data_IF_252570018847
#
_entry.id   IF_252570018847
#
_cell.length_a   1.000
_cell.length_b   1.000
_cell.length_c   1.000
_cell.angle_alpha   90.00
_cell.angle_beta   90.00
_cell.angle_gamma   90.00
#
_symmetry.space_group_name_H-M   'P 1'
#
loop_
_entity.id
_entity.type
_entity.pdbx_description
1 polymer ?
#
# COMPACT_ATOMS: atom_id res chain seq x y z
N UNK A 1 11.53 -4.32 2.97
CA UNK A 1 11.77 -5.40 2.44
C UNK A 1 12.57 -6.87 3.43
N UNK A 2 11.26 -6.87 4.16
CA UNK A 2 11.70 -8.37 4.78
C UNK A 2 11.34 -9.43 4.44
N UNK A 3 12.65 -10.14 4.15
CA UNK A 3 11.94 -11.58 3.33
C UNK A 3 11.94 -12.74 4.47
N UNK A 4 10.88 -13.48 3.91
CA UNK A 4 10.50 -14.48 5.04
C UNK A 4 11.49 -15.84 4.81
N UNK A 5 12.67 -15.59 5.95
CA UNK A 5 13.49 -16.72 6.25
C UNK A 5 13.04 -18.14 6.92
N UNK A 6 12.84 -19.10 6.40
CA UNK A 6 12.95 -20.17 7.01
C UNK A 6 13.88 -20.72 7.75
N UNK A 7 14.24 -20.66 9.14
CA UNK A 7 15.28 -21.34 9.70
C UNK A 7 15.24 -23.20 9.83
N UNK A 8 15.77 -23.81 9.35
CA UNK A 8 15.56 -25.35 9.30
C UNK A 8 16.83 -25.93 10.41
N UNK A 9 16.86 -26.64 11.45
CA UNK A 9 18.03 -27.61 11.74
C UNK A 9 17.87 -28.56 11.21
N UNK A 10 19.34 -28.84 10.82
CA UNK A 10 20.43 -29.53 9.73
C UNK A 10 20.59 -31.04 10.38
N UNK A 11 19.60 -31.17 11.60
CA UNK A 11 19.72 -32.84 12.27
C UNK A 11 18.55 -33.13 12.42
N UNK A 12 17.06 -32.93 12.04
CA UNK A 12 15.82 -33.16 11.79
C UNK A 12 15.96 -34.24 11.01
N UNK A 13 15.43 -35.45 11.32
CA UNK A 13 15.15 -36.76 10.10
C UNK A 13 14.06 -35.55 8.98
N UNK A 14 14.17 -35.93 7.63
CA UNK A 14 13.95 -35.93 6.89
C UNK A 14 12.52 -36.10 6.50
N UNK A 15 11.61 -36.74 7.25
CA UNK A 15 10.38 -37.27 7.49
C UNK A 15 9.57 -35.80 8.34
N UNK A 16 10.48 -35.46 9.00
CA UNK A 16 9.89 -34.09 9.94
C UNK A 16 9.89 -33.06 9.27
N UNK A 17 11.25 -32.72 8.36
CA UNK A 17 11.42 -31.64 7.71
C UNK A 17 10.17 -31.37 5.93
N UNK A 18 10.06 -33.04 6.16
CA UNK A 18 8.63 -32.81 5.00
C UNK A 18 7.51 -32.22 5.77
N UNK A 19 7.28 -33.04 7.02
CA UNK A 19 5.67 -32.78 7.59
C UNK A 19 6.11 -30.92 7.94
N UNK A 20 7.01 -30.56 8.84
CA UNK A 20 7.30 -28.73 9.03
C UNK A 20 7.07 -28.63 7.54
N UNK A 21 7.44 -28.74 6.31
CA UNK A 21 7.29 -27.87 4.71
C UNK A 21 5.91 -28.09 4.49
N UNK A 22 5.41 -29.07 4.75
CA UNK A 22 3.91 -29.52 4.25
C UNK A 22 2.91 -29.02 5.10
N UNK A 23 3.43 -28.77 6.68
CA UNK A 23 2.81 -27.76 7.35
C UNK A 23 2.33 -26.25 7.03
N UNK A 24 3.77 -26.00 7.20
CA UNK A 24 4.16 -24.61 7.41
C UNK A 24 4.40 -24.06 5.93
N UNK A 25 4.39 -24.95 4.94
CA UNK A 25 3.66 -24.37 3.18
C UNK A 25 2.98 -24.00 3.13
N UNK A 26 1.53 -24.69 3.39
CA UNK A 26 0.30 -24.33 3.09
C UNK A 26 -0.21 -22.76 3.95
N UNK A 27 0.32 -22.81 4.91
CA UNK A 27 0.35 -21.50 5.86
C UNK A 27 1.09 -20.33 4.99
N UNK A 28 2.29 -20.45 4.66
CA UNK A 28 3.16 -19.54 3.78
C UNK A 28 2.21 -19.00 2.95
N UNK A 29 1.85 -19.96 1.84
CA UNK A 29 1.71 -19.85 0.53
C UNK A 29 0.09 -19.13 0.83
N UNK A 30 -1.06 -19.14 1.88
CA UNK A 30 -1.61 -18.44 1.62
C UNK A 30 -1.68 -17.13 2.77
N UNK A 31 -0.03 -16.65 3.31
CA UNK A 31 0.45 -15.71 3.79
C UNK A 31 0.66 -14.47 2.36
N UNK A 32 1.26 -15.32 1.64
CA UNK A 32 1.75 -14.90 0.62
C UNK A 32 1.08 -14.21 -0.29
N UNK A 33 -0.13 -15.74 -1.08
CA UNK A 33 -0.89 -15.31 -1.50
C UNK A 33 -2.27 -13.81 -1.05
N UNK A 34 -2.44 -13.78 0.22
CA UNK A 34 -3.07 -12.78 0.81
C UNK A 34 -2.75 -11.63 0.60
N UNK A 35 -1.16 -11.19 0.62
CA UNK A 35 0.22 -10.31 0.31
C UNK A 35 -0.02 -10.02 -1.01
N UNK A 36 -0.35 -10.88 -1.65
CA UNK A 36 -0.30 -10.07 -3.61
C UNK A 36 -1.55 -9.78 -3.57
N UNK A 37 -2.95 -10.63 -2.89
CA UNK A 37 -4.25 -9.90 -2.95
C UNK A 37 -3.95 -8.48 -2.79
N UNK A 38 -3.38 -8.32 -1.61
CA UNK A 38 -3.37 -6.75 -0.57
C UNK A 38 -2.66 -5.72 -1.54
N UNK A 39 -1.60 -5.86 -2.19
CA UNK A 39 -0.39 -5.23 -3.14
C UNK A 39 -1.22 -4.81 -4.37
N UNK A 40 -2.60 -5.88 -5.17
CA UNK A 40 -2.91 -5.82 -6.02
C UNK A 40 -3.95 -4.55 -6.00
N UNK A 41 -4.68 -5.02 -4.72
CA UNK A 41 -5.68 -3.96 -4.40
C UNK A 41 -5.16 -2.62 -4.29
N UNK A 42 -3.88 -2.52 -3.52
CA UNK A 42 -3.29 -0.76 -2.99
C UNK A 42 -3.02 -0.46 -5.09
N UNK A 43 -2.68 -1.16 -5.68
CA UNK A 43 -2.03 -0.89 -7.03
C UNK A 43 -3.05 -0.18 -7.89
N UNK A 44 -4.82 -1.25 -7.64
CA UNK A 44 -5.82 -0.75 -8.32
C UNK A 44 -6.39 0.01 -7.86
N UNK A 45 -6.62 0.46 -6.60
CA UNK A 45 -7.38 1.74 -6.05
C UNK A 45 -6.36 3.13 -6.07
N UNK A 46 -5.56 2.92 -6.06
CA UNK A 46 -4.19 4.10 -6.89
C UNK A 46 -4.08 4.90 -7.53
N UNK A 47 -4.37 3.70 -8.87
CA UNK A 47 -4.42 3.54 -10.10
C UNK A 47 -5.56 4.51 -10.54
N UNK A 48 -7.07 3.69 -9.75
CA UNK A 48 -8.33 4.33 -10.00
C UNK A 48 -8.35 5.72 -9.81
N UNK A 49 -8.09 6.00 -8.78
CA UNK A 49 -7.68 7.71 -7.88
C UNK A 49 -6.84 8.34 -9.16
N UNK A 50 -6.06 8.01 -9.41
CA UNK A 50 -5.15 8.85 -10.03
C UNK A 50 -5.78 9.31 -11.22
N UNK A 51 -6.34 8.13 -11.87
CA UNK A 51 -7.15 8.51 -13.28
C UNK A 51 -8.41 9.16 -13.70
N UNK A 52 -9.08 9.06 -12.03
CA UNK A 52 -10.75 9.65 -11.63
C UNK A 52 -10.37 11.12 -11.21
N UNK A 53 -8.95 11.32 -10.65
CA UNK A 53 -8.78 13.09 -10.08
C UNK A 53 -7.55 13.60 -10.90
N UNK A 54 -7.20 13.17 -12.10
CA UNK A 54 -5.95 13.38 -13.15
C UNK A 54 -5.06 13.56 -12.23
N UNK A 55 -4.46 12.84 -11.45
CA UNK A 55 -2.90 12.94 -10.64
C UNK A 55 -2.19 12.58 -12.22
N UNK A 56 -0.89 13.37 -11.88
CA UNK A 56 0.06 12.62 -12.39
C UNK A 56 0.51 11.82 -11.72
N UNK A 57 0.65 12.16 -10.26
CA UNK A 57 1.51 10.40 -9.39
C UNK A 57 0.39 10.54 -8.22
N UNK A 58 0.20 9.77 -7.48
CA UNK A 58 -0.41 9.23 -6.53
C UNK A 58 0.27 8.55 -5.73
N UNK A 59 1.27 8.99 -4.50
CA UNK A 59 1.77 7.81 -3.45
C UNK A 59 1.46 8.15 -2.23
N UNK A 60 2.20 6.86 -1.39
CA UNK A 60 1.88 6.87 -0.12
C UNK A 60 3.16 7.23 0.61
N UNK A 61 3.41 7.87 1.58
CA UNK A 61 4.01 7.79 2.67
C UNK A 61 4.65 6.63 3.08
N UNK A 62 5.60 6.31 3.90
CA UNK A 62 6.27 5.09 4.40
C UNK A 62 5.63 5.00 5.83
N UNK A 63 5.15 5.84 6.60
CA UNK A 63 4.41 6.19 7.76
C UNK A 63 2.82 5.82 8.07
N UNK A 64 2.39 6.02 6.61
CA UNK A 64 1.07 5.91 6.50
C UNK A 64 0.77 4.02 6.63
N UNK A 65 0.05 4.10 7.30
CA UNK A 65 -0.81 2.34 6.60
C UNK A 65 -1.71 2.12 5.54
N UNK A 66 -1.91 1.13 4.73
CA UNK A 66 -2.53 0.63 3.73
C UNK A 66 -3.98 1.01 4.03
N UNK A 67 -4.28 0.73 5.14
CA UNK A 67 -5.80 1.40 5.25
C UNK A 67 -5.63 2.70 5.49
N UNK A 68 -4.82 3.70 6.44
CA UNK A 68 -4.94 4.95 6.42
C UNK A 68 -4.89 5.75 4.90
N UNK A 69 -3.99 4.61 3.93
CA UNK A 69 -4.16 5.17 2.60
C UNK A 69 -5.64 5.15 1.82
N UNK A 70 -5.81 3.84 1.88
CA UNK A 70 -7.64 3.56 0.99
C UNK A 70 -8.41 4.68 2.00
N UNK A 71 -8.75 4.57 2.88
CA UNK A 71 -9.27 6.04 3.66
C UNK A 71 -9.13 7.25 3.12
N UNK A 72 -8.08 7.80 2.68
CA UNK A 72 -7.47 8.73 2.52
C UNK A 72 -8.22 8.58 0.87
N UNK A 73 -7.91 7.63 -0.10
CA UNK A 73 -8.43 7.75 -1.54
C UNK A 73 -10.25 7.60 -1.48
N UNK A 74 -10.84 7.01 -0.75
CA UNK A 74 -12.14 7.08 -0.59
C UNK A 74 -12.63 8.26 -0.58
N UNK A 75 -12.01 9.36 0.84
CA UNK A 75 -12.44 10.73 0.71
C UNK A 75 -11.90 11.23 -0.68
N UNK A 76 -10.84 11.17 -1.01
CA UNK A 76 -10.45 11.81 -2.39
C UNK A 76 -11.63 11.63 -3.19
N UNK A 77 -11.95 10.34 -3.48
CA UNK A 77 -12.67 10.12 -4.29
C UNK A 77 -14.22 10.75 -4.53
N UNK A 78 -14.79 10.72 -2.86
CA UNK A 78 -16.24 11.17 -2.52
C UNK A 78 -16.45 12.75 -2.55
N UNK A 79 -14.66 13.30 -2.74
CA UNK A 79 -15.05 14.61 -2.77
C UNK A 79 -14.68 15.72 -4.02
N UNK A 80 -14.73 14.65 -4.89
CA UNK A 80 -13.74 14.30 -6.11
C UNK A 80 -14.04 16.11 -6.69
N UNK A 81 -15.85 15.84 -7.10
CA UNK A 81 -16.16 17.28 -7.68
C UNK A 81 -15.50 19.12 -7.02
N UNK A 82 -15.80 19.02 -5.81
CA UNK A 82 -14.90 19.90 -5.00
C UNK A 82 -13.16 20.22 -5.59
N UNK A 83 -13.00 19.08 -6.07
CA UNK A 83 -10.98 18.71 -5.62
C UNK A 83 -10.48 18.90 -7.19
N UNK A 84 -11.28 18.40 -8.16
CA UNK A 84 -10.79 18.44 -9.59
C UNK A 84 -10.16 19.56 -10.49
N UNK A 85 -10.65 20.58 -9.95
CA UNK A 85 -9.61 21.63 -10.54
C UNK A 85 -8.61 22.04 -10.20
N UNK A 86 -8.42 21.63 -8.63
CA UNK A 86 -7.09 22.13 -7.55
C UNK A 86 -6.53 21.07 -7.95
N UNK A 87 -6.47 19.70 -8.60
CA UNK A 87 -5.91 18.22 -8.65
C UNK A 87 -5.37 17.96 -9.81
N UNK A 88 -5.81 18.63 -10.27
CA UNK A 88 -5.18 18.22 -12.07
C UNK A 88 -3.51 18.21 -12.28
N UNK A 89 -3.42 17.84 -12.63
CA UNK A 89 -1.48 17.05 -13.36
C UNK A 89 -0.58 17.38 -11.85
N UNK A 90 -1.17 17.28 -10.47
CA UNK A 90 -0.88 17.38 -9.27
C UNK A 90 -0.22 16.11 -9.00
N UNK A 91 0.86 16.27 -8.40
CA UNK A 91 1.55 14.98 -7.70
C UNK A 91 1.59 14.84 -6.26
N UNK A 92 0.24 14.41 -5.55
CA UNK A 92 0.42 13.92 -4.67
C UNK A 92 0.68 13.09 -3.76
N UNK A 93 1.00 12.89 -2.52
CA UNK A 93 1.79 11.61 -1.79
C UNK A 93 0.77 11.88 -0.61
N UNK A 94 0.08 11.15 0.07
CA UNK A 94 -0.89 11.07 1.57
C UNK A 94 0.24 10.71 2.37
N UNK A 95 -0.09 11.61 3.33
CA UNK A 95 1.12 12.08 4.37
C UNK A 95 0.61 11.94 5.94
N UNK A 96 1.06 11.98 6.71
CA UNK A 96 0.68 12.51 7.81
C UNK A 96 0.58 13.50 8.26
N UNK A 97 0.90 14.49 7.77
CA UNK A 97 0.85 16.22 7.97
C UNK A 97 0.77 16.86 6.35
N UNK A 98 0.46 18.51 5.86
CA UNK A 98 0.10 18.95 5.31
C UNK A 98 1.79 19.71 4.67
N UNK A 99 1.85 19.29 3.80
CA UNK A 99 3.28 19.96 3.42
C UNK A 99 3.73 19.75 1.87
N UNK A 100 4.85 20.20 1.58
CA UNK A 100 5.74 19.78 0.21
C UNK A 100 7.02 18.83 0.15
N UNK A 101 6.97 18.45 -0.24
CA UNK A 101 8.46 17.43 -0.58
C UNK A 101 9.15 17.77 -0.41
N UNK A 102 10.50 17.77 0.06
CA UNK A 102 11.90 18.86 0.05
C UNK A 102 12.08 18.75 -1.28
N UNK A 103 12.01 18.39 -2.35
CA UNK A 103 12.49 18.23 -3.83
C UNK A 103 10.96 19.28 -4.38
N UNK A 104 10.56 19.67 -3.61
CA UNK A 104 9.24 20.03 -4.42
C UNK A 104 7.95 19.27 -5.01
N UNK A 105 8.41 18.29 -5.19
CA UNK A 105 7.83 17.53 -6.09
C UNK A 105 6.14 16.96 -5.57
N UNK A 106 6.05 16.41 -4.39
CA UNK A 106 4.93 16.22 -4.04
C UNK A 106 4.24 17.20 -2.86
N UNK A 107 2.50 16.92 -4.01
CA UNK A 107 1.81 17.98 -2.14
C UNK A 107 1.63 16.65 -1.62
N UNK A 108 1.94 16.91 -0.10
CA UNK A 108 1.51 16.04 0.49
C UNK A 108 0.23 16.28 1.80
N UNK A 109 -1.00 15.24 1.78
CA UNK A 109 -1.56 15.36 2.14
C UNK A 109 -1.74 14.48 3.16
N UNK A 110 -2.64 15.08 4.90
CA UNK A 110 -2.95 13.97 5.61
C UNK A 110 -3.63 12.84 5.32
N UNK A 111 -3.70 11.45 5.23
CA UNK A 111 -4.89 10.62 5.21
C UNK A 111 -6.01 10.66 5.97
N UNK A 112 -6.25 11.38 6.98
CA UNK A 112 -7.30 12.01 7.45
C UNK A 112 -7.71 13.50 7.27
N UNK A 113 -7.19 13.96 5.62
CA UNK A 113 -7.77 15.35 5.44
C UNK A 113 -9.57 15.75 5.84
N UNK A 114 -9.85 16.67 6.14
CA UNK A 114 -11.20 17.10 5.72
C UNK A 114 -11.29 18.63 5.02
N UNK A 115 -12.47 18.70 4.48
CA UNK A 115 -12.59 20.16 3.22
C UNK A 115 -13.08 20.78 3.89
#
# INVERSE_FOLDING_TARGET
MRRGTLFLPVNAPVDDMYRFLGQRGAQSDALVRRHEEMEREHIETRESVRKILRLRRLVCHREVTYEQFKKCCDRLLHDFDLLRDHMDSQSIRVARANGLSSCGTYIDIPWDFSL
#
